data_IF_410856264763
#
_entry.id   IF_410856264763
#
_cell.length_a   1.000
_cell.length_b   1.000
_cell.length_c   1.000
_cell.angle_alpha   90.00
_cell.angle_beta   90.00
_cell.angle_gamma   90.00
#
_symmetry.space_group_name_H-M   'P 1'
#
loop_
_entity.id
_entity.type
_entity.pdbx_description
1 polymer ?
#
# COMPACT_ATOMS: atom_id res chain seq x y z
N UNK A 1 11.65 23.10 56.63
CA UNK A 1 12.29 21.91 57.22
C UNK A 1 13.27 21.08 56.44
N UNK A 2 14.63 20.95 56.85
CA UNK A 2 15.75 21.52 58.30
C UNK A 2 16.86 21.47 57.44
N UNK A 3 17.51 22.46 57.52
CA UNK A 3 19.14 23.20 57.73
C UNK A 3 19.67 22.25 58.52
N UNK A 4 21.10 22.03 58.26
CA UNK A 4 22.10 22.08 59.05
C UNK A 4 23.63 22.35 58.25
N UNK A 5 23.80 23.39 57.76
CA UNK A 5 24.76 23.74 58.61
C UNK A 5 26.04 23.41 59.00
N UNK A 6 27.16 23.83 58.85
CA UNK A 6 28.25 24.46 59.22
C UNK A 6 29.55 24.34 60.22
N UNK A 7 30.72 23.96 59.91
CA UNK A 7 31.92 24.37 60.83
C UNK A 7 32.73 23.17 59.84
N UNK A 8 34.14 23.73 59.68
CA UNK A 8 35.33 24.19 60.31
C UNK A 8 36.04 24.90 59.46
N UNK A 9 36.74 25.47 59.20
CA UNK A 9 37.86 26.97 59.35
C UNK A 9 38.85 26.45 59.97
N UNK A 10 40.33 26.88 59.18
CA UNK A 10 41.22 26.96 60.24
C UNK A 10 42.29 25.96 60.02
N UNK A 11 43.53 26.20 59.39
CA UNK A 11 44.79 25.98 59.61
C UNK A 11 45.79 26.00 58.56
N UNK A 12 46.07 26.93 57.72
CA UNK A 12 47.47 27.35 58.38
C UNK A 12 49.05 26.79 57.26
N UNK A 13 48.88 28.04 56.43
CA UNK A 13 50.53 27.65 56.35
C UNK A 13 51.38 26.83 56.22
N UNK A 14 51.82 26.19 54.82
CA UNK A 14 53.01 25.75 54.50
C UNK A 14 53.37 25.57 53.19
N UNK A 15 54.32 26.66 52.81
CA UNK A 15 54.79 27.01 51.20
C UNK A 15 55.83 26.30 50.93
N UNK A 16 55.13 24.84 50.12
CA UNK A 16 55.31 23.98 49.37
C UNK A 16 55.79 24.72 47.60
N UNK A 17 57.12 25.13 46.99
CA UNK A 17 57.17 25.22 45.88
C UNK A 17 56.00 24.31 44.82
N UNK A 18 55.46 25.03 43.63
CA UNK A 18 54.89 24.29 42.63
C UNK A 18 56.20 23.50 41.83
N UNK A 19 56.32 21.63 41.96
CA UNK A 19 57.06 21.16 40.79
C UNK A 19 56.35 21.38 40.10
N UNK A 20 56.86 21.83 39.13
CA UNK A 20 55.81 21.67 37.43
C UNK A 20 55.83 20.30 37.19
N UNK A 21 54.86 19.89 37.04
CA UNK A 21 54.38 18.35 36.67
C UNK A 21 54.63 18.62 35.25
N UNK A 22 54.97 18.41 34.19
CA UNK A 22 55.35 18.33 32.70
C UNK A 22 54.57 17.09 32.57
N UNK A 23 53.09 17.27 32.39
CA UNK A 23 52.02 16.64 32.41
C UNK A 23 52.48 16.29 30.15
N UNK A 24 53.64 15.43 30.18
CA UNK A 24 53.58 14.84 28.99
C UNK A 24 52.15 14.26 28.68
N UNK A 25 51.98 15.21 28.36
CA UNK A 25 50.26 14.59 27.46
C UNK A 25 50.72 13.56 25.71
N UNK A 26 51.31 12.70 26.17
CA UNK A 26 51.48 11.63 25.11
C UNK A 26 51.02 11.99 24.04
N UNK A 27 51.43 12.07 22.87
CA UNK A 27 50.59 12.05 21.76
C UNK A 27 50.72 10.88 21.31
N UNK A 28 49.38 10.18 21.01
CA UNK A 28 49.23 8.98 20.83
C UNK A 28 50.18 8.88 19.29
N UNK A 29 50.73 7.66 18.86
CA UNK A 29 51.12 7.28 17.64
C UNK A 29 50.02 7.35 16.72
N UNK A 30 50.39 7.96 15.71
CA UNK A 30 49.34 8.61 14.09
C UNK A 30 49.01 6.99 14.00
N UNK A 31 49.72 5.98 13.91
CA UNK A 31 48.85 4.67 14.09
C UNK A 31 48.04 4.35 14.54
N UNK A 32 48.01 4.48 16.09
CA UNK A 32 46.91 3.91 16.71
C UNK A 32 45.67 4.20 16.48
N UNK A 33 45.98 6.35 16.32
CA UNK A 33 44.83 6.63 15.31
C UNK A 33 43.73 6.66 14.65
N UNK A 34 45.01 5.68 13.31
CA UNK A 34 44.71 5.51 12.36
C UNK A 34 43.58 4.08 12.46
N UNK A 35 44.28 3.36 13.07
CA UNK A 35 43.54 1.79 13.24
C UNK A 35 42.18 2.08 14.37
N UNK A 36 42.10 2.71 15.14
CA UNK A 36 40.91 3.25 15.96
C UNK A 36 39.97 4.14 14.67
N UNK A 37 39.99 5.02 13.71
CA UNK A 37 39.48 5.49 13.09
C UNK A 37 38.79 4.21 11.90
N UNK A 38 39.63 3.36 11.48
CA UNK A 38 39.50 2.08 10.86
C UNK A 38 38.37 1.60 11.34
N UNK A 39 38.84 1.26 12.74
CA UNK A 39 37.77 0.35 13.21
C UNK A 39 36.31 0.45 13.69
N UNK A 40 36.57 1.71 13.74
CA UNK A 40 35.23 2.90 14.08
C UNK A 40 34.59 2.82 12.77
N UNK A 41 35.58 3.14 11.43
CA UNK A 41 34.19 3.02 10.39
C UNK A 41 33.76 1.25 10.11
N UNK A 42 34.62 0.74 10.01
CA UNK A 42 34.20 -0.40 10.05
C UNK A 42 32.89 -0.91 10.79
N UNK A 43 32.80 -0.38 12.25
CA UNK A 43 31.92 -0.72 12.99
C UNK A 43 30.08 0.17 12.55
N UNK A 44 30.76 1.37 12.13
CA UNK A 44 29.37 2.08 11.72
C UNK A 44 28.86 1.27 10.31
N UNK A 45 29.97 0.86 9.15
CA UNK A 45 29.32 0.36 8.09
C UNK A 45 28.84 -0.98 8.63
N UNK A 46 28.85 -1.81 9.38
CA UNK A 46 27.86 -3.11 9.92
C UNK A 46 26.51 -2.36 10.22
N UNK A 47 26.78 -1.18 11.20
CA UNK A 47 25.40 -1.10 11.36
C UNK A 47 24.60 -0.75 10.57
N UNK A 48 25.13 0.36 9.48
CA UNK A 48 24.35 0.74 8.40
C UNK A 48 23.95 -0.42 7.65
N UNK A 49 24.95 -1.56 7.44
CA UNK A 49 24.50 -2.91 6.61
C UNK A 49 22.93 -2.96 7.76
N UNK A 50 23.26 -3.58 8.53
CA UNK A 50 22.17 -4.13 9.80
C UNK A 50 20.78 -3.44 9.47
N UNK A 51 20.84 -1.92 9.51
CA UNK A 51 19.65 -1.65 9.74
C UNK A 51 19.21 -1.14 8.50
N UNK A 52 19.84 -1.89 7.31
CA UNK A 52 19.21 -1.76 5.64
C UNK A 52 18.49 -2.90 5.57
N UNK A 53 19.10 -3.74 5.97
CA UNK A 53 18.68 -5.76 5.97
C UNK A 53 17.35 -5.63 7.11
N UNK A 54 17.44 -4.64 8.30
CA UNK A 54 15.89 -4.43 8.64
C UNK A 54 14.75 -3.98 8.12
N UNK A 55 15.26 -2.75 7.50
CA UNK A 55 14.43 -1.97 6.33
C UNK A 55 13.63 -2.88 5.41
N UNK A 56 14.62 -3.81 5.01
CA UNK A 56 14.31 -3.95 3.55
C UNK A 56 13.20 -5.49 4.19
N UNK A 57 13.22 -6.40 5.31
CA UNK A 57 12.43 -7.48 5.82
C UNK A 57 11.20 -6.50 6.31
N UNK A 58 10.91 -5.37 6.98
CA UNK A 58 9.84 -4.43 7.11
C UNK A 58 9.13 -4.41 5.86
N UNK A 59 9.76 -3.87 4.54
CA UNK A 59 8.94 -3.54 3.60
C UNK A 59 8.34 -4.61 3.17
N UNK A 60 9.23 -5.92 3.31
CA UNK A 60 8.77 -7.58 2.95
C UNK A 60 7.53 -7.63 3.96
N UNK A 61 7.62 -7.50 5.12
CA UNK A 61 6.38 -8.06 5.97
C UNK A 61 4.99 -7.29 5.51
N UNK A 62 5.46 -5.92 5.52
CA UNK A 62 3.77 -5.20 4.68
C UNK A 62 3.31 -5.57 3.46
N UNK A 63 4.34 -6.08 2.18
CA UNK A 63 3.93 -6.59 1.14
C UNK A 63 3.20 -7.94 1.37
N UNK A 64 3.74 -8.98 2.41
CA UNK A 64 3.36 -10.29 2.51
C UNK A 64 1.61 -10.05 3.39
N UNK A 65 1.91 -9.13 4.47
CA UNK A 65 0.51 -8.98 4.99
C UNK A 65 -0.82 -8.39 4.02
N UNK A 66 0.13 -7.13 2.83
CA UNK A 66 -1.03 -6.97 1.95
C UNK A 66 -1.71 -7.77 1.50
N UNK A 67 -0.55 -8.92 0.66
CA UNK A 67 -1.00 -10.10 -0.25
C UNK A 67 -1.72 -10.72 0.71
N UNK A 68 -1.35 -11.63 1.61
CA UNK A 68 -2.55 -11.98 2.57
C UNK A 68 -4.08 -11.28 2.68
N UNK A 69 -4.06 -10.13 2.44
CA UNK A 69 -5.60 -9.06 3.13
C UNK A 69 -6.10 -9.42 2.04
N UNK A 70 -5.52 -8.72 0.23
CA UNK A 70 -6.18 -9.05 -0.52
C UNK A 70 -6.45 -9.99 -0.91
N UNK A 71 -5.72 -12.03 -0.93
CA UNK A 71 -6.42 -12.23 -0.83
C UNK A 71 -7.50 -12.90 -0.22
N UNK A 72 -7.86 -12.62 1.34
CA UNK A 72 -8.99 -13.14 1.93
C UNK A 72 -10.05 -12.17 1.21
N UNK A 73 -9.40 -10.71 0.85
CA UNK A 73 -10.44 -9.91 0.81
C UNK A 73 -11.38 -10.93 -0.72
N UNK A 74 -10.93 -11.43 -1.75
CA UNK A 74 -10.89 -11.94 -2.86
C UNK A 74 -11.43 -13.37 -2.79
N UNK A 75 -11.55 -14.06 -1.55
CA UNK A 75 -12.33 -15.16 -1.44
C UNK A 75 -13.06 -15.05 -0.75
N UNK A 76 -13.66 -13.94 0.14
CA UNK A 76 -14.58 -13.04 0.66
C UNK A 76 -16.19 -12.99 -0.51
N UNK A 77 -15.57 -12.02 -1.50
CA UNK A 77 -16.27 -11.91 -2.25
C UNK A 77 -16.85 -12.98 -3.36
N UNK A 78 -16.26 -14.23 -3.39
CA UNK A 78 -16.81 -15.45 -3.77
C UNK A 78 -17.74 -16.36 -3.04
N UNK A 79 -17.69 -16.02 -1.75
CA UNK A 79 -18.34 -16.21 -0.31
C UNK A 79 -19.89 -15.89 -0.89
N UNK A 80 -20.38 -14.80 -0.92
CA UNK A 80 -21.31 -14.10 -1.44
C UNK A 80 -22.21 -14.53 -2.61
N UNK A 81 -21.47 -15.29 -3.67
CA UNK A 81 -22.32 -15.56 -4.80
C UNK A 81 -23.31 -16.91 -4.57
N UNK A 82 -24.64 -16.44 -4.59
CA UNK A 82 -25.55 -16.95 -5.05
C UNK A 82 -25.34 -18.47 -5.35
N UNK A 83 -26.27 -19.78 -4.54
CA UNK A 83 -25.78 -20.99 -5.29
C UNK A 83 -26.98 -21.14 -5.99
N UNK A 84 -26.86 -21.21 -7.50
CA UNK A 84 -28.19 -21.71 -8.01
C UNK A 84 -29.06 -23.23 -7.24
N UNK A 85 -30.19 -22.64 -7.23
CA UNK A 85 -31.21 -23.90 -6.86
C UNK A 85 -31.17 -23.84 -5.30
N UNK A 86 -30.43 -23.14 -4.57
CA UNK A 86 -29.99 -23.30 -2.90
C UNK A 86 -29.64 -24.45 -2.27
N UNK A 87 -29.27 -24.63 -1.09
CA UNK A 87 -28.56 -25.64 -0.33
C UNK A 87 -29.74 -26.54 0.01
N UNK A 88 -31.13 -26.17 0.34
CA UNK A 88 -32.04 -27.12 0.93
C UNK A 88 -32.84 -27.49 -0.17
N UNK A 89 -32.51 -27.98 -1.67
CA UNK A 89 -33.06 -28.80 -2.94
C UNK A 89 -32.47 -29.25 -3.81
N UNK A 90 -30.99 -29.57 -3.36
CA UNK A 90 -29.91 -30.02 -4.04
C UNK A 90 -30.07 -31.41 -4.68
N UNK A 91 -30.74 -32.04 -4.07
CA UNK A 91 -31.24 -33.80 -4.43
C UNK A 91 -32.34 -33.57 -5.32
N UNK A 92 -33.47 -32.56 -5.96
CA UNK A 92 -34.24 -33.06 -6.77
C UNK A 92 -34.58 -31.73 -7.98
N UNK A 93 -33.24 -30.84 -7.88
CA UNK A 93 -33.31 -29.53 -8.91
C UNK A 93 -33.21 -30.30 -10.27
N UNK A 94 -33.75 -30.07 -11.36
CA UNK A 94 -33.87 -29.95 -13.03
C UNK A 94 -32.55 -28.81 -13.23
N UNK A 95 -31.93 -29.94 -14.30
CA UNK A 95 -30.54 -28.23 -14.86
C UNK A 95 -31.39 -27.31 -15.63
N UNK A 96 -32.84 -27.67 -16.03
CA UNK A 96 -33.41 -26.25 -16.24
C UNK A 96 -33.91 -25.55 -15.51
N UNK A 97 -34.00 -25.53 -14.33
CA UNK A 97 -34.54 -24.99 -13.22
C UNK A 97 -33.10 -24.33 -12.22
N UNK A 98 -31.89 -25.23 -12.09
CA UNK A 98 -30.67 -24.58 -12.19
C UNK A 98 -30.37 -23.62 -12.81
N UNK A 99 -30.40 -23.67 -14.24
CA UNK A 99 -30.15 -22.74 -15.10
C UNK A 99 -31.07 -21.39 -15.12
N UNK A 100 -32.03 -21.26 -14.85
CA UNK A 100 -33.37 -20.95 -14.97
C UNK A 100 -33.24 -19.64 -13.77
N UNK A 101 -32.34 -20.45 -12.14
CA UNK A 101 -32.06 -19.54 -11.26
C UNK A 101 -31.01 -19.08 -11.11
N UNK A 102 -29.91 -19.98 -11.81
CA UNK A 102 -28.61 -19.10 -12.19
C UNK A 102 -29.42 -17.59 -12.86
N UNK A 103 -29.70 -17.65 -13.56
CA UNK A 103 -30.32 -16.66 -14.64
C UNK A 103 -30.75 -15.45 -14.40
N UNK A 104 -31.45 -15.57 -12.79
CA UNK A 104 -32.19 -14.40 -11.98
C UNK A 104 -31.15 -14.12 -11.22
N UNK A 105 -29.74 -14.32 -10.65
CA UNK A 105 -28.70 -13.99 -10.01
C UNK A 105 -28.15 -13.18 -10.94
N UNK A 106 -28.39 -12.89 -12.28
CA UNK A 106 -26.86 -12.61 -13.64
C UNK A 106 -26.08 -11.35 -12.77
N UNK A 107 -26.95 -10.64 -12.06
CA UNK A 107 -26.52 -9.33 -12.12
C UNK A 107 -25.08 -9.72 -10.98
N UNK A 108 -25.65 -10.83 -9.83
CA UNK A 108 -24.85 -10.94 -8.28
C UNK A 108 -23.17 -11.58 -9.10
N UNK A 109 -23.69 -12.22 -9.98
CA UNK A 109 -22.46 -13.09 -10.74
C UNK A 109 -21.36 -11.47 -11.48
N UNK A 110 -22.51 -10.51 -12.70
CA UNK A 110 -21.43 -9.52 -12.78
C UNK A 110 -20.79 -8.65 -12.33
N UNK A 111 -21.31 -8.17 -10.94
CA UNK A 111 -21.14 -7.76 -9.99
C UNK A 111 -19.89 -8.15 -9.18
N UNK A 112 -20.07 -9.58 -8.85
CA UNK A 112 -18.72 -10.36 -8.39
C UNK A 112 -17.82 -10.00 -9.24
N UNK A 113 -17.71 -10.64 -10.61
CA UNK A 113 -16.38 -10.50 -11.75
C UNK A 113 -16.10 -9.04 -11.85
N UNK A 114 -16.47 -7.96 -11.43
CA UNK A 114 -16.26 -6.72 -11.67
C UNK A 114 -15.52 -6.32 -10.74
N UNK A 115 -16.02 -6.61 -9.52
CA UNK A 115 -15.48 -6.68 -8.14
C UNK A 115 -14.21 -7.38 -7.92
N UNK A 116 -13.90 -8.55 -8.20
CA UNK A 116 -12.92 -9.51 -9.10
C UNK A 116 -11.69 -8.86 -9.60
N UNK A 117 -11.65 -8.48 -10.86
CA UNK A 117 -11.37 -7.73 -11.67
C UNK A 117 -10.69 -6.45 -11.18
N UNK A 118 -11.21 -5.23 -10.58
CA UNK A 118 -11.48 -4.30 -9.58
C UNK A 118 -10.10 -4.29 -8.66
N UNK A 119 -10.46 -5.47 -7.82
CA UNK A 119 -9.20 -5.96 -6.35
C UNK A 119 -7.99 -7.32 -7.15
N UNK A 120 -7.96 -7.24 -8.45
CA UNK A 120 -7.01 -8.00 -8.67
C UNK A 120 -6.03 -7.08 -9.57
N UNK A 121 -6.82 -5.67 -9.89
CA UNK A 121 -6.22 -4.52 -10.63
C UNK A 121 -5.34 -3.62 -9.95
N UNK A 122 -5.87 -3.37 -8.31
CA UNK A 122 -5.45 -2.58 -7.62
C UNK A 122 -4.38 -3.79 -6.86
N UNK A 123 -4.02 -4.84 -6.57
CA UNK A 123 -2.92 -5.86 -6.17
C UNK A 123 -1.82 -5.79 -7.22
N UNK A 124 -2.28 -5.80 -8.65
CA UNK A 124 -1.44 -5.76 -9.71
C UNK A 124 -0.68 -4.36 -9.44
N UNK A 125 -1.65 -3.24 -9.59
CA UNK A 125 -0.55 -2.04 -9.40
C UNK A 125 0.35 -1.74 -7.94
N UNK A 126 -0.48 -2.19 -6.90
CA UNK A 126 0.09 -1.99 -5.93
C UNK A 126 1.72 -3.27 -5.97
N UNK A 127 1.08 -4.47 -6.14
CA UNK A 127 2.41 -5.21 -6.17
C UNK A 127 3.51 -4.91 -7.14
N UNK A 128 3.58 -4.22 -8.03
CA UNK A 128 4.39 -3.65 -9.36
C UNK A 128 5.38 -2.29 -8.53
N UNK A 129 4.46 -1.42 -7.76
CA UNK A 129 4.77 -1.01 -7.13
C UNK A 129 5.65 -0.68 -5.99
N UNK A 130 5.19 -1.48 -5.39
CA UNK A 130 6.36 -2.13 -4.37
C UNK A 130 7.58 -2.43 -3.85
N UNK A 131 7.68 -2.96 -5.25
CA UNK A 131 8.74 -3.61 -5.69
C UNK A 131 9.48 -3.03 -5.80
N UNK A 132 9.42 -1.15 -5.36
CA UNK A 132 10.44 -0.11 -5.73
C UNK A 132 10.65 0.94 -4.31
N UNK A 133 9.71 0.02 -3.57
CA UNK A 133 9.97 0.56 -2.17
C UNK A 133 11.36 -0.03 -1.72
N UNK A 134 12.07 0.85 -0.66
CA UNK A 134 12.88 0.34 -0.10
C UNK A 134 13.24 0.76 1.67
N UNK A 135 11.85 1.79 1.79
CA UNK A 135 11.85 2.42 3.32
C UNK A 135 10.39 1.76 3.58
N UNK A 136 9.39 1.45 4.32
CA UNK A 136 8.53 1.72 4.84
C UNK A 136 8.55 2.74 5.40
N UNK A 137 8.19 3.84 5.37
CA UNK A 137 7.81 4.81 6.18
C UNK A 137 6.63 5.28 6.90
N UNK A 138 6.52 5.59 7.95
CA UNK A 138 5.23 5.85 8.47
C UNK A 138 3.75 6.29 8.28
N UNK A 139 3.92 6.98 6.91
CA UNK A 139 2.72 7.90 6.29
C UNK A 139 2.78 6.62 5.37
N UNK A 140 3.37 5.76 4.61
CA UNK A 140 2.95 4.96 3.85
C UNK A 140 2.41 3.61 4.36
N UNK A 141 3.06 3.48 5.40
CA UNK A 141 2.60 2.25 6.31
C UNK A 141 0.97 3.08 6.44
N UNK A 142 0.84 3.69 6.99
CA UNK A 142 -0.39 4.19 7.57
C UNK A 142 -1.63 4.29 6.24
N UNK A 143 -1.56 5.12 5.13
CA UNK A 143 -2.09 5.04 4.21
C UNK A 143 -1.98 3.60 3.43
N UNK A 144 -1.23 2.71 3.30
CA UNK A 144 -1.34 1.27 3.05
C UNK A 144 -2.67 0.46 4.01
N UNK A 145 -2.50 0.85 5.24
CA UNK A 145 -3.79 -0.01 6.57
C UNK A 145 -5.30 0.82 5.78
N UNK A 146 -5.00 2.02 5.16
CA UNK A 146 -6.21 3.03 5.38
C UNK A 146 -6.87 2.00 3.59
N UNK A 147 -5.86 2.00 2.84
CA UNK A 147 -5.94 1.05 1.47
C UNK A 147 -6.61 -0.04 1.66
N UNK A 148 -5.80 -1.28 2.54
CA UNK A 148 -6.08 -2.34 2.78
C UNK A 148 -7.29 -2.13 3.56
N UNK A 149 -8.18 -1.34 3.71
CA UNK A 149 -9.62 -1.13 4.83
C UNK A 149 -10.37 -1.22 3.98
N UNK A 150 -9.90 -0.58 2.79
CA UNK A 150 -10.86 0.12 1.33
C UNK A 150 -11.28 -1.21 0.70
N UNK A 151 -10.01 -2.18 0.48
CA UNK A 151 -10.64 -3.79 0.29
C UNK A 151 -10.62 -4.74 0.72
N UNK A 152 -10.59 -4.51 2.38
CA UNK A 152 -11.35 -5.37 2.72
C UNK A 152 -13.62 -4.98 2.90
N UNK A 153 -13.44 -3.68 2.76
CA UNK A 153 -14.99 -3.07 2.66
C UNK A 153 -15.87 -3.46 1.05
N UNK A 154 -14.76 -3.81 -0.26
CA UNK A 154 -15.39 -3.99 -1.46
C UNK A 154 -16.18 -5.29 -1.37
N UNK A 155 -16.01 -5.84 -0.71
CA UNK A 155 -16.79 -7.86 -0.72
C UNK A 155 -18.40 -6.82 -0.56
N UNK A 156 -18.49 -6.50 0.63
CA UNK A 156 -19.79 -5.64 1.60
C UNK A 156 -20.39 -4.73 0.47
N UNK A 157 -19.73 -4.01 0.07
CA UNK A 157 -20.09 -2.79 -1.31
C UNK A 157 -20.49 -3.24 -2.53
N UNK A 158 -19.76 -5.03 -3.04
CA UNK A 158 -20.45 -5.31 -4.08
C UNK A 158 -21.41 -6.03 -3.78
N UNK A 159 -21.91 -6.81 -2.88
CA UNK A 159 -23.24 -7.08 -2.25
C UNK A 159 -24.26 -6.07 -2.13
N UNK A 160 -23.89 -4.77 -1.84
CA UNK A 160 -24.73 -3.95 -1.64
C UNK A 160 -25.45 -3.23 -3.26
N UNK A 161 -24.43 -3.89 -3.96
CA UNK A 161 -24.95 -3.73 -6.01
C UNK A 161 -26.07 -4.68 -6.35
N UNK A 162 -25.82 -6.12 -5.84
CA UNK A 162 -26.43 -7.23 -6.35
C UNK A 162 -28.52 -6.88 -5.62
N UNK A 163 -28.36 -6.35 -4.47
CA UNK A 163 -29.72 -6.67 -3.38
C UNK A 163 -30.52 -5.19 -4.33
N UNK A 164 -31.40 -6.19 -4.80
CA UNK A 164 -32.71 -5.78 -5.35
C UNK A 164 -32.16 -4.64 -6.62
N UNK A 165 -33.23 -3.74 -6.77
CA UNK A 165 -32.79 -2.58 -7.81
C UNK A 165 -31.87 -1.98 -7.34
N UNK A 166 -31.19 -1.36 -8.72
CA UNK A 166 -29.72 -0.20 -8.17
C UNK A 166 -30.28 0.89 -8.80
N UNK A 167 -29.67 1.03 -7.58
CA UNK A 167 -30.08 2.92 -7.32
C UNK A 167 -28.75 3.60 -7.12
N UNK A 168 -28.89 5.41 -7.61
CA UNK A 168 -27.64 6.37 -7.02
C UNK A 168 -26.76 5.85 -5.91
N UNK A 169 -27.63 5.26 -4.73
CA UNK A 169 -26.88 5.38 -3.19
C UNK A 169 -26.23 3.89 -3.36
N UNK A 170 -26.25 2.76 -3.95
CA UNK A 170 -25.97 1.45 -4.02
C UNK A 170 -24.49 1.73 -4.63
N UNK A 171 -25.05 2.26 -6.00
CA UNK A 171 -23.85 2.45 -6.94
C UNK A 171 -22.79 3.73 -6.86
N UNK A 172 -23.42 4.30 -5.97
CA UNK A 172 -22.35 5.50 -5.43
C UNK A 172 -21.40 5.69 -4.54
N UNK A 173 -21.82 4.48 -3.35
CA UNK A 173 -21.24 3.76 -2.34
C UNK A 173 -19.84 2.88 -3.03
N UNK A 174 -20.26 2.26 -3.63
CA UNK A 174 -19.33 1.04 -4.09
C UNK A 174 -18.11 1.98 -5.53
N UNK A 175 -18.85 2.60 -6.09
CA UNK A 175 -17.74 3.78 -7.23
C UNK A 175 -16.96 5.16 -5.92
N UNK A 176 -17.61 5.03 -5.20
CA UNK A 176 -17.14 6.13 -4.07
C UNK A 176 -15.68 5.46 -2.97
N UNK A 177 -16.05 4.33 -3.04
CA UNK A 177 -15.17 3.00 -2.72
C UNK A 177 -13.93 3.11 -3.43
N UNK A 178 -14.03 2.63 -4.38
CA UNK A 178 -13.14 2.67 -5.53
C UNK A 178 -12.14 3.95 -5.66
N UNK A 179 -13.18 4.82 -6.08
CA UNK A 179 -12.46 6.02 -6.02
C UNK A 179 -11.32 6.26 -5.28
N UNK A 180 -11.81 6.27 -3.71
CA UNK A 180 -10.92 6.32 -2.52
C UNK A 180 -9.87 5.64 -3.04
N UNK A 181 -9.96 4.26 -3.09
CA UNK A 181 -8.63 3.41 -3.02
C UNK A 181 -7.77 3.53 -4.16
N UNK A 182 -8.16 4.37 -5.27
CA UNK A 182 -7.16 4.56 -6.19
C UNK A 182 -6.16 5.75 -5.54
N UNK A 183 -7.21 6.79 -5.25
CA UNK A 183 -6.81 8.19 -4.65
C UNK A 183 -5.89 7.91 -3.16
N UNK A 184 -6.36 7.01 -2.71
CA UNK A 184 -5.33 6.68 -1.53
C UNK A 184 -4.18 5.93 -2.19
N UNK A 185 -4.10 5.47 -2.67
CA UNK A 185 -3.33 4.15 -3.67
C UNK A 185 -2.23 5.64 -4.42
N UNK A 186 -2.66 6.42 -5.24
CA UNK A 186 -1.78 7.54 -6.11
C UNK A 186 -0.93 8.27 -5.06
N UNK A 187 -1.72 8.92 -3.92
CA UNK A 187 -0.84 9.54 -2.63
C UNK A 187 0.57 8.71 -2.20
N UNK A 188 0.01 7.20 -1.76
CA UNK A 188 0.98 6.34 -1.25
C UNK A 188 2.38 6.61 -2.57
N UNK A 189 2.10 6.16 -3.96
CA UNK A 189 3.08 6.91 -4.99
C UNK A 189 3.22 8.02 -4.92
N UNK A 190 2.69 8.99 -5.05
CA UNK A 190 3.82 9.73 -4.89
C UNK A 190 4.75 10.18 -3.73
N UNK A 191 4.03 9.59 -2.72
CA UNK A 191 5.04 9.68 -1.35
C UNK A 191 6.10 8.74 -1.70
N UNK A 192 5.98 7.63 -2.37
CA UNK A 192 7.22 6.91 -2.62
C UNK A 192 8.44 7.92 -3.34
N UNK A 193 7.69 8.23 -4.64
CA UNK A 193 8.38 9.72 -5.37
C UNK A 193 9.24 10.36 -5.00
N UNK A 194 8.98 11.11 -3.96
CA UNK A 194 8.99 11.63 -3.32
C UNK A 194 9.98 12.04 -2.21
N UNK A 195 9.87 10.45 -1.32
CA UNK A 195 10.30 10.33 -0.30
C UNK A 195 11.83 9.32 -0.49
N UNK A 196 11.77 8.32 -1.27
CA UNK A 196 13.15 7.44 -1.67
C UNK A 196 13.37 7.97 -2.90
N UNK A 197 14.64 8.26 -3.09
CA UNK A 197 15.85 8.60 -3.97
C UNK A 197 15.72 7.47 -5.35
N UNK A 198 14.16 7.87 -5.78
CA UNK A 198 14.11 6.78 -6.40
C UNK A 198 14.80 7.42 -8.09
N UNK A 199 16.20 6.03 -8.64
CA UNK A 199 17.16 6.33 -9.47
C UNK A 199 16.15 7.10 -10.82
N UNK A 200 16.42 8.06 -11.69
CA UNK A 200 15.75 8.04 -13.21
C UNK A 200 16.02 7.45 -13.79
N UNK A 201 14.99 6.89 -14.44
CA UNK A 201 15.12 6.01 -15.51
C UNK A 201 13.83 4.74 -15.56
N UNK A 202 13.83 3.71 -15.64
CA UNK A 202 12.58 2.38 -15.94
C UNK A 202 12.16 2.34 -14.43
N UNK A 203 12.68 2.58 -13.42
CA UNK A 203 11.97 2.36 -12.29
C UNK A 203 10.97 3.67 -11.81
N UNK A 204 11.41 5.19 -12.36
CA UNK A 204 10.85 6.18 -11.55
C UNK A 204 9.44 6.24 -13.35
N UNK A 205 9.85 5.47 -14.27
CA UNK A 205 8.60 5.44 -15.46
C UNK A 205 7.28 4.77 -14.86
N UNK A 206 7.97 3.01 -14.46
CA UNK A 206 6.94 2.44 -13.82
C UNK A 206 6.39 2.91 -12.91
N UNK A 207 7.06 3.70 -11.75
CA UNK A 207 5.72 4.46 -10.89
C UNK A 207 5.37 5.56 -11.22
N UNK A 208 5.22 6.67 -12.30
CA UNK A 208 4.62 7.52 -13.06
C UNK A 208 3.75 6.73 -13.41
N UNK A 209 3.80 5.40 -14.73
CA UNK A 209 2.50 4.78 -14.68
C UNK A 209 1.13 4.05 -13.73
N UNK A 210 2.12 3.60 -12.88
CA UNK A 210 1.46 3.13 -11.40
C UNK A 210 0.39 4.45 -11.16
N UNK A 211 0.85 5.96 -10.87
CA UNK A 211 0.74 6.69 -10.61
C UNK A 211 -0.86 7.26 -11.79
N UNK A 212 -0.21 7.38 -12.56
CA UNK A 212 -1.26 7.49 -13.97
C UNK A 212 -2.52 6.44 -14.24
N UNK A 213 -2.46 5.39 -14.09
CA UNK A 213 -2.86 4.26 -13.83
C UNK A 213 -4.34 4.46 -12.16
N UNK A 214 -3.66 4.95 -11.13
CA UNK A 214 -4.46 5.03 -10.05
C UNK A 214 -5.59 6.39 -10.50
N UNK A 215 -4.56 7.59 -10.69
CA UNK A 215 -5.41 8.26 -11.09
C UNK A 215 -6.77 8.70 -11.88
N UNK A 216 -6.40 7.44 -13.28
CA UNK A 216 -7.31 7.68 -14.27
C UNK A 216 -8.17 6.98 -13.62
N UNK A 217 -7.97 5.85 -12.89
CA UNK A 217 -9.28 4.61 -12.17
C UNK A 217 -9.41 5.64 -11.60
N UNK A 218 -9.25 6.47 -10.68
CA UNK A 218 -9.94 7.09 -9.45
C UNK A 218 -10.78 8.34 -10.24
N UNK A 219 -10.54 8.98 -11.21
CA UNK A 219 -11.41 10.18 -11.96
C UNK A 219 -12.55 8.85 -12.49
N UNK A 220 -12.53 7.92 -13.32
CA UNK A 220 -13.27 7.60 -13.84
C UNK A 220 -14.18 6.81 -12.66
N UNK A 221 -14.24 6.36 -11.68
CA UNK A 221 -15.16 6.01 -10.62
C UNK A 221 -15.77 6.95 -10.40
N UNK A 222 -14.80 8.20 -9.95
CA UNK A 222 -15.77 9.40 -9.47
C UNK A 222 -16.38 10.49 -10.52
N UNK A 223 -16.40 10.01 -11.86
CA UNK A 223 -17.24 10.64 -12.78
C UNK A 223 -17.93 9.83 -13.15
N UNK A 224 -17.91 8.47 -12.81
CA UNK A 224 -19.21 7.27 -13.26
C UNK A 224 -20.49 7.51 -12.12
N UNK A 225 -20.23 8.52 -11.05
CA UNK A 225 -21.62 9.04 -10.03
C UNK A 225 -22.27 9.59 -10.87
N UNK A 226 -22.01 11.00 -11.17
CA UNK A 226 -22.96 11.94 -11.99
C UNK A 226 -23.51 11.26 -12.63
N UNK A 227 -22.41 10.47 -13.71
CA UNK A 227 -22.99 9.88 -15.01
C UNK A 227 -24.39 8.86 -15.03
N UNK A 228 -24.05 7.78 -13.55
CA UNK A 228 -25.27 7.56 -13.24
C UNK A 228 -27.07 7.87 -13.80
N UNK A 229 -26.83 9.01 -13.16
CA UNK A 229 -27.99 10.58 -13.20
C UNK A 229 -28.66 10.30 -14.91
N UNK A 230 -27.50 10.25 -15.81
CA UNK A 230 -27.45 10.26 -16.94
C UNK A 230 -28.06 8.82 -18.20
N UNK A 231 -27.50 7.83 -17.15
CA UNK A 231 -27.41 6.28 -18.11
C UNK A 231 -27.75 5.36 -17.35
N UNK A 232 -27.94 5.48 -15.83
CA UNK A 232 -28.78 4.58 -15.23
C UNK A 232 -28.09 3.64 -15.24
N UNK A 233 -28.30 2.19 -15.29
CA UNK A 233 -27.58 0.77 -14.70
C UNK A 233 -26.73 0.31 -15.82
N UNK A 234 -26.26 1.17 -16.87
CA UNK A 234 -25.17 1.40 -18.22
C UNK A 234 -23.83 2.02 -17.73
N UNK A 235 -23.84 3.21 -16.59
CA UNK A 235 -23.06 3.47 -16.11
C UNK A 235 -21.99 1.58 -15.34
N UNK A 236 -22.56 1.10 -14.80
CA UNK A 236 -22.22 0.15 -14.55
C UNK A 236 -21.24 -0.80 -15.33
N UNK A 237 -21.62 -0.66 -16.36
CA UNK A 237 -21.17 -1.65 -17.56
C UNK A 237 -19.87 -0.93 -18.36
N UNK A 238 -19.50 0.23 -18.36
CA UNK A 238 -18.42 1.35 -18.44
C UNK A 238 -16.98 0.50 -17.24
N UNK A 239 -17.13 0.58 -15.92
CA UNK A 239 -16.27 0.07 -15.47
C UNK A 239 -15.50 -1.24 -15.74
N UNK A 240 -16.20 -2.41 -16.68
CA UNK A 240 -15.81 -3.52 -17.39
C UNK A 240 -15.18 -3.14 -18.74
N UNK A 241 -15.56 -1.99 -19.52
CA UNK A 241 -15.46 -1.47 -20.68
C UNK A 241 -13.78 -0.92 -20.59
N UNK A 242 -13.95 0.36 -19.74
CA UNK A 242 -12.77 1.36 -19.86
C UNK A 242 -11.24 0.04 -19.54
N UNK A 243 -10.97 -0.46 -19.03
CA UNK A 243 -10.11 -1.01 -18.63
C UNK A 243 -9.74 -1.52 -19.58
N UNK A 244 -10.77 -3.02 -20.28
CA UNK A 244 -10.17 -3.65 -21.43
C UNK A 244 -10.27 -2.89 -22.97
N UNK A 245 -11.11 -2.03 -23.05
CA UNK A 245 -10.55 -0.78 -24.12
C UNK A 245 -9.24 -0.40 -24.21
N UNK A 246 -9.11 0.43 -22.91
CA UNK A 246 -7.52 1.07 -22.95
C UNK A 246 -6.39 -0.09 -23.29
N UNK A 247 -6.55 -1.73 -22.88
CA UNK A 247 -6.11 -2.83 -22.89
C UNK A 247 -5.43 -2.65 -24.42
N UNK A 248 -6.74 -3.28 -25.39
CA UNK A 248 -6.72 -3.44 -26.56
C UNK A 248 -6.22 -2.43 -27.77
N UNK A 249 -6.73 -0.69 -27.15
CA UNK A 249 -5.92 0.14 -28.04
C UNK A 249 -4.07 0.05 -27.33
N UNK A 250 -3.88 0.25 -26.39
CA UNK A 250 -2.51 -0.08 -26.12
C UNK A 250 -1.74 -0.86 -27.23
N UNK A 251 -2.22 -2.43 -26.90
CA UNK A 251 -1.73 -3.77 -27.54
C UNK A 251 -1.74 -3.22 -29.55
N UNK A 252 -2.92 -2.72 -29.74
CA UNK A 252 -3.45 -2.54 -31.48
C UNK A 252 -2.17 -1.09 -31.63
N UNK A 253 -2.03 0.25 -30.83
CA UNK A 253 -0.83 0.59 -31.25
C UNK A 253 0.79 -0.08 -31.14
N UNK A 254 1.16 -0.60 -30.21
CA UNK A 254 2.45 -0.94 -30.07
C UNK A 254 2.51 -1.72 -31.22
N UNK A 255 1.69 -2.49 -32.22
CA UNK A 255 1.90 -2.95 -33.23
C UNK A 255 1.98 -2.36 -34.63
N UNK A 256 1.13 -1.20 -34.30
CA UNK A 256 1.42 -0.41 -35.96
C UNK A 256 2.68 0.28 -35.88
N UNK A 257 3.44 0.85 -34.64
CA UNK A 257 5.03 1.26 -34.15
C UNK A 257 6.20 0.29 -33.98
N UNK A 258 5.81 -0.84 -34.51
CA UNK A 258 6.54 -1.94 -34.48
C UNK A 258 6.80 -2.59 -36.39
N UNK A 259 6.15 -2.26 -37.27
CA UNK A 259 5.85 -2.06 -38.33
C UNK A 259 6.19 -1.01 -39.57
#
# INVERSE_FOLDING_TARGET
>A
MTRISSRYADSVTDRGKPGRQDDEVGERPSSELVAERLSRAEVEDDIAEAQREMEFAAVERLIFFTDAVVAIALTLLAVELPIPGGIQNAESISISEMLRDARQHIDDYIAFLISFVVIATHWQIHHRVFRYVRIATRPIIRLNIYWLLLIVITPFTTKMLSIGDMNLLRFGVYAATQALQFTIFAVIVVLIIRSQHVPAGAALQRLQDGLRQAVVAAIGFAVSIPLYLLIQQWAFYLWALVPTAARIIRLLWRRRTSA
#
